data_IF_208692978424
#
_entry.id   IF_208692978424
#
_cell.length_a   1.000
_cell.length_b   1.000
_cell.length_c   1.000
_cell.angle_alpha   90.00
_cell.angle_beta   90.00
_cell.angle_gamma   90.00
#
_symmetry.space_group_name_H-M   'P 1'
#
loop_
_entity.id
_entity.type
_entity.pdbx_description
1 polymer ?
#
# COMPACT_ATOMS: atom_id res chain seq x y z
N UNK A 1 19.56 -4.44 -12.69
CA UNK A 1 19.72 -3.08 -11.59
C UNK A 1 18.91 -3.19 -10.42
N UNK A 2 19.02 -2.67 -9.30
CA UNK A 2 17.99 -1.91 -8.77
C UNK A 2 17.19 -0.82 -8.61
N UNK A 3 16.15 -0.91 -8.66
CA UNK A 3 14.69 0.16 -8.63
C UNK A 3 15.44 1.11 -7.49
N UNK A 4 15.19 2.82 -8.02
CA UNK A 4 15.10 3.43 -6.83
C UNK A 4 13.76 3.84 -5.88
N UNK A 5 12.43 3.13 -6.41
CA UNK A 5 11.09 3.45 -6.29
C UNK A 5 10.40 2.70 -6.55
N UNK A 6 9.87 1.66 -5.59
CA UNK A 6 8.94 0.51 -6.17
C UNK A 6 7.28 0.75 -5.99
N UNK A 7 6.51 -0.17 -6.81
CA UNK A 7 5.33 0.14 -6.53
C UNK A 7 5.49 -1.82 -5.89
N UNK A 8 4.26 -1.55 -5.28
CA UNK A 8 4.20 -3.02 -4.82
C UNK A 8 1.95 -3.25 -4.68
N UNK A 9 1.77 -3.73 -6.05
CA UNK A 9 0.74 -4.28 -5.90
C UNK A 9 0.10 -5.70 -5.17
N UNK A 10 -0.65 -5.40 -4.29
CA UNK A 10 -0.84 -6.80 -2.94
C UNK A 10 -2.37 -7.30 -3.48
N UNK A 11 -2.45 -8.19 -3.69
CA UNK A 11 -3.90 -9.23 -3.54
C UNK A 11 -4.52 -8.94 -2.11
N UNK A 12 -3.60 -10.13 -1.44
CA UNK A 12 -3.93 -10.00 0.02
C UNK A 12 -2.33 -9.56 0.87
N UNK A 13 -2.83 -8.94 1.92
CA UNK A 13 -1.95 -8.72 2.86
C UNK A 13 -0.92 -9.56 4.01
N UNK A 14 -1.61 -10.94 3.91
CA UNK A 14 -0.93 -11.89 4.28
C UNK A 14 0.25 -12.45 3.40
N UNK A 15 0.46 -11.90 2.04
CA UNK A 15 1.37 -12.13 1.29
C UNK A 15 2.55 -11.45 1.36
N UNK A 16 2.80 -10.43 2.11
CA UNK A 16 3.63 -9.13 2.35
C UNK A 16 5.04 -9.97 3.10
N UNK A 17 5.06 -10.48 4.06
CA UNK A 17 6.21 -11.15 4.40
C UNK A 17 7.18 -11.86 3.29
N UNK A 18 6.55 -12.32 2.44
CA UNK A 18 6.88 -13.16 1.60
C UNK A 18 7.80 -12.53 0.45
N UNK A 19 6.75 -11.43 0.47
CA UNK A 19 7.04 -10.60 -0.77
C UNK A 19 7.98 -9.89 -0.52
N UNK A 20 8.02 -9.22 0.58
CA UNK A 20 9.25 -7.89 1.26
C UNK A 20 10.54 -8.88 1.37
N UNK A 21 10.62 -9.80 2.04
CA UNK A 21 11.64 -10.70 1.40
C UNK A 21 12.74 -10.72 0.55
N UNK A 22 11.47 -11.17 -0.82
CA UNK A 22 12.04 -11.34 -1.75
C UNK A 22 11.97 -9.49 -2.76
N UNK A 23 11.39 -8.76 -2.68
CA UNK A 23 11.42 -7.18 -2.79
C UNK A 23 12.72 -6.71 -2.44
N UNK A 24 13.15 -6.72 -0.68
CA UNK A 24 13.77 -5.63 -0.41
C UNK A 24 15.17 -5.92 -1.42
N UNK A 25 15.89 -6.27 -1.66
CA UNK A 25 16.76 -6.10 -2.68
C UNK A 25 16.64 -5.49 -4.28
N UNK A 26 15.38 -5.57 -4.55
CA UNK A 26 15.38 -4.99 -5.75
C UNK A 26 14.83 -3.56 -5.34
N UNK A 27 14.53 -2.50 -4.28
CA UNK A 27 14.34 -1.64 -4.39
C UNK A 27 15.47 -0.90 -3.36
N UNK A 28 15.57 0.33 -3.76
CA UNK A 28 16.73 1.36 -2.96
C UNK A 28 16.54 2.05 -1.80
N UNK A 29 15.47 2.58 -2.29
CA UNK A 29 15.11 3.64 -1.31
C UNK A 29 13.56 3.73 -1.20
N UNK A 30 12.67 3.60 -1.83
CA UNK A 30 11.16 3.87 -1.36
C UNK A 30 10.63 2.59 -2.10
N UNK A 31 9.92 1.86 -0.66
CA UNK A 31 8.32 1.54 -1.41
C UNK A 31 7.23 1.62 -1.17
N UNK A 32 6.38 1.96 -2.44
CA UNK A 32 4.94 1.57 -1.81
C UNK A 32 3.99 1.08 -2.46
N UNK A 33 3.13 0.53 -0.66
CA UNK A 33 2.35 -0.93 -1.16
C UNK A 33 1.59 -0.07 -1.42
N UNK A 34 0.31 -0.62 -3.24
CA UNK A 34 -1.11 -0.47 -2.88
C UNK A 34 -2.09 -1.69 -3.14
N UNK A 35 -2.98 -1.99 -1.85
CA UNK A 35 -3.55 -2.67 -1.69
C UNK A 35 -4.76 -3.20 -3.31
N UNK A 36 -4.84 -4.35 -3.22
CA UNK A 36 -5.89 -4.29 -4.79
C UNK A 36 -7.42 -4.38 -4.03
N UNK A 37 -7.47 -4.51 -2.77
CA UNK A 37 -9.09 -4.42 -2.15
C UNK A 37 -9.28 -3.35 -2.33
N UNK A 38 -8.45 -2.46 -2.90
CA UNK A 38 -8.64 -0.70 -3.05
C UNK A 38 -9.04 -0.57 -5.13
N UNK A 39 -9.21 -1.44 -5.49
CA UNK A 39 -9.71 -1.83 -6.66
C UNK A 39 -10.38 -2.82 -7.25
N UNK A 40 -11.24 -2.56 -8.62
CA UNK A 40 -12.23 -4.12 -9.17
C UNK A 40 -11.38 -4.60 -9.38
N UNK A 41 -11.57 -6.08 -9.88
CA UNK A 41 -10.61 -7.14 -10.25
C UNK A 41 -10.91 -6.75 -11.77
N UNK A 42 -9.79 -7.35 -12.40
CA UNK A 42 -8.77 -7.91 -11.76
C UNK A 42 -7.85 -6.93 -10.96
N UNK A 43 -7.54 -5.40 -12.01
CA UNK A 43 -6.93 -4.04 -11.69
C UNK A 43 -7.81 -3.07 -12.30
N UNK A 44 -8.95 -2.89 -11.71
CA UNK A 44 -9.75 -2.15 -12.40
C UNK A 44 -9.80 -0.85 -11.78
N UNK A 45 -11.28 0.11 -11.66
CA UNK A 45 -11.38 1.43 -11.11
C UNK A 45 -10.87 1.26 -9.47
N UNK A 46 -10.62 2.18 -8.95
CA UNK A 46 -10.44 2.59 -7.40
C UNK A 46 -12.08 2.36 -6.85
N UNK A 47 -12.10 1.42 -5.76
CA UNK A 47 -13.65 1.12 -5.44
C UNK A 47 -13.70 1.96 -3.46
N UNK A 48 -13.28 3.65 -3.65
CA UNK A 48 -13.17 4.11 -1.91
C UNK A 48 -14.35 3.76 -1.04
N UNK A 49 -15.26 2.78 -1.62
CA UNK A 49 -16.83 2.43 -0.70
C UNK A 49 -17.07 1.26 -0.28
N UNK A 50 -15.61 0.00 -0.81
CA UNK A 50 -16.16 -1.43 -0.16
C UNK A 50 -15.44 -1.48 0.93
N UNK A 51 -15.21 -0.42 1.78
CA UNK A 51 -14.72 -0.18 2.86
C UNK A 51 -15.61 0.01 4.23
N UNK A 52 -16.44 -0.56 4.69
CA UNK A 52 -17.41 -0.03 5.49
C UNK A 52 -17.39 -0.61 7.10
N UNK A 53 -15.88 -1.51 6.42
CA UNK A 53 -14.66 -2.83 7.63
C UNK A 53 -13.70 -2.05 7.97
N UNK A 54 -13.32 -0.98 8.34
CA UNK A 54 -12.37 -0.12 9.02
C UNK A 54 -11.69 -1.14 9.77
N UNK A 55 -12.38 -1.78 10.78
CA UNK A 55 -11.53 -2.42 12.00
C UNK A 55 -10.26 -3.37 11.26
N UNK A 56 -10.29 -4.07 10.12
CA UNK A 56 -9.43 -5.46 9.29
C UNK A 56 -8.37 -4.30 8.50
N UNK A 57 -8.51 -2.97 8.33
CA UNK A 57 -7.49 -2.42 7.94
C UNK A 57 -6.32 -1.55 8.50
N UNK A 58 -6.63 -1.35 9.92
CA UNK A 58 -6.02 -1.33 10.91
C UNK A 58 -5.16 -2.25 11.51
N UNK A 59 -5.69 -3.58 11.63
CA UNK A 59 -4.97 -4.71 11.63
C UNK A 59 -3.86 -5.08 10.82
N UNK A 60 -4.39 -4.86 9.11
CA UNK A 60 -4.20 -4.88 8.44
C UNK A 60 -2.08 -4.27 7.55
N UNK A 61 -2.64 -3.10 8.43
CA UNK A 61 -1.65 -1.99 8.32
C UNK A 61 -0.53 -2.22 9.44
N UNK A 62 -1.03 -2.41 10.71
CA UNK A 62 0.02 -3.22 12.04
C UNK A 62 0.58 -4.02 10.94
N UNK A 63 0.18 -5.22 10.38
CA UNK A 63 0.34 -6.48 10.21
C UNK A 63 1.76 -6.19 9.34
N UNK A 64 1.72 -4.86 7.97
CA UNK A 64 2.21 -4.97 7.50
C UNK A 64 3.47 -4.12 7.90
N UNK A 65 3.47 -2.94 8.88
CA UNK A 65 4.13 -2.21 9.15
C UNK A 65 5.59 -2.82 10.10
N UNK A 66 4.64 -4.22 10.88
CA UNK A 66 5.01 -4.90 11.80
C UNK A 66 6.42 -5.70 10.48
N UNK A 67 5.82 -6.29 9.67
CA UNK A 67 7.14 -7.03 8.51
C UNK A 67 7.77 -6.21 7.86
N UNK A 68 7.55 -4.79 7.66
CA UNK A 68 8.47 -3.98 7.30
C UNK A 68 9.50 -3.78 8.34
N UNK A 69 9.47 -3.40 9.61
CA UNK A 69 10.51 -3.48 10.58
C UNK A 69 11.01 -4.45 10.50
N UNK A 70 10.72 -5.71 10.24
CA UNK A 70 11.53 -6.93 10.29
C UNK A 70 12.72 -6.87 9.15
N UNK A 71 12.15 -6.75 7.74
CA UNK A 71 12.38 -7.46 6.70
C UNK A 71 13.14 -6.18 5.59
N UNK A 72 12.39 -4.82 6.13
CA UNK A 72 13.14 -3.60 5.40
C UNK A 72 13.31 -2.59 6.28
N UNK A 73 14.02 -2.82 6.73
CA UNK A 73 14.78 -1.49 8.16
C UNK A 73 15.08 -0.27 7.26
N UNK A 74 16.16 -0.24 6.18
CA UNK A 74 16.74 0.17 5.06
C UNK A 74 15.52 1.29 4.42
N UNK A 75 14.02 0.63 4.13
CA UNK A 75 13.71 1.55 2.97
C UNK A 75 12.35 2.14 3.65
N UNK A 76 12.07 3.21 3.09
CA UNK A 76 11.12 3.93 3.09
C UNK A 76 9.80 3.51 2.30
N UNK A 77 9.47 2.45 3.41
CA UNK A 77 7.95 1.88 3.35
C UNK A 77 7.11 2.81 3.69
N UNK A 78 6.01 2.56 2.53
CA UNK A 78 4.77 3.79 2.56
C UNK A 78 3.58 2.84 1.79
N UNK A 79 2.41 2.97 2.56
CA UNK A 79 1.17 2.44 2.21
C UNK A 79 0.13 3.25 1.95
N UNK A 80 -0.43 3.33 0.71
CA UNK A 80 -1.15 4.05 0.03
C UNK A 80 -2.27 3.89 0.26
N UNK A 81 -2.95 4.86 1.24
CA UNK A 81 -4.59 4.74 1.73
C UNK A 81 -5.36 5.83 0.56
N UNK A 82 -5.25 6.60 -0.49
CA UNK A 82 -5.67 7.20 -0.83
C UNK A 82 -6.48 6.77 -1.91
N UNK A 83 -6.62 5.21 -2.65
CA UNK A 83 -7.85 4.36 -3.48
C UNK A 83 -8.24 3.85 -2.59
N UNK A 84 -8.09 3.39 -0.93
CA UNK A 84 -9.05 3.26 0.20
C UNK A 84 -10.40 4.33 0.35
N UNK A 85 -9.71 5.19 0.53
CA UNK A 85 -10.67 6.51 1.36
C UNK A 85 -11.47 7.41 0.08
N UNK A 86 -10.32 7.80 -0.58
CA UNK A 86 -10.92 8.65 -1.71
C UNK A 86 -11.01 8.68 -3.12
N UNK A 87 -11.46 8.67 -4.55
CA UNK A 87 -11.49 8.24 -5.37
C UNK A 87 -10.75 9.06 -5.98
N UNK A 88 -9.77 8.49 -6.07
CA UNK A 88 -8.41 8.95 -6.95
C UNK A 88 -8.43 8.11 -8.19
N UNK A 89 -8.34 9.03 -9.03
CA UNK A 89 -8.15 8.98 -10.55
C UNK A 89 -6.91 8.37 -11.28
N UNK A 90 -5.61 8.35 -9.85
CA UNK A 90 -4.59 7.54 -10.63
C UNK A 90 -3.67 7.58 -9.22
N UNK A 91 -2.44 6.91 -9.24
CA UNK A 91 -1.76 6.67 -8.20
C UNK A 91 -0.67 7.55 -8.70
N UNK A 92 -0.26 8.67 -7.60
CA UNK A 92 0.54 9.68 -7.52
C UNK A 92 1.53 9.80 -6.14
N UNK A 93 3.33 9.32 -6.68
CA UNK A 93 3.59 9.24 -5.90
C UNK A 93 4.60 10.16 -5.56
N UNK A 94 5.19 10.67 -4.41
CA UNK A 94 6.38 11.91 -4.08
C UNK A 94 7.98 11.51 -5.19
N UNK A 95 8.13 10.15 -5.73
CA UNK A 95 9.02 10.01 -6.27
C UNK A 95 8.37 9.03 -7.86
N UNK A 96 9.09 8.95 -9.40
CA UNK A 96 8.72 8.30 -10.03
C UNK A 96 8.54 6.77 -9.75
N UNK A 97 7.95 5.89 -10.22
CA UNK A 97 8.24 4.79 -9.79
C UNK A 97 8.86 3.73 -11.36
N UNK A 98 9.83 3.24 -10.89
CA UNK A 98 10.65 2.35 -11.84
C UNK A 98 10.55 1.06 -11.83
N UNK A 99 9.60 0.47 -10.71
CA UNK A 99 9.31 -1.01 -10.40
C UNK A 99 8.00 -0.95 -9.98
N UNK A 100 7.80 -1.94 -10.51
CA UNK A 100 6.15 -2.57 -10.33
C UNK A 100 5.93 -3.68 -10.20
N UNK A 101 5.56 -4.36 -9.07
CA UNK A 101 5.40 -5.61 -8.25
C UNK A 101 3.99 -6.22 -8.05
N UNK A 102 4.03 -7.79 -8.88
CA UNK A 102 2.79 -7.69 -8.49
C UNK A 102 2.62 -9.21 -7.52
N UNK A 103 1.55 -9.45 -6.60
CA UNK A 103 1.85 -10.88 -6.30
C UNK A 103 0.91 -11.96 -6.53
N UNK A 104 0.72 -11.73 -7.76
CA UNK A 104 -0.15 -12.44 -7.92
C UNK A 104 0.14 -12.71 -9.93
N UNK A 105 0.04 -13.44 -10.57
CA UNK A 105 0.22 -13.45 -12.28
C UNK A 105 -0.99 -12.77 -12.62
N UNK A 106 -1.15 -11.74 -13.33
CA UNK A 106 -1.63 -10.88 -14.50
C UNK A 106 -1.64 -10.88 -16.14
N UNK A 107 -2.42 -11.17 -16.80
CA UNK A 107 -1.61 -11.09 -18.23
C UNK A 107 -0.73 -9.81 -18.89
N UNK A 108 -0.56 -9.91 -19.39
CA UNK A 108 0.48 -8.39 -19.85
C UNK A 108 -0.26 -7.54 -20.09
N UNK A 109 -1.22 -7.57 -20.98
CA UNK A 109 -2.71 -6.98 -21.16
C UNK A 109 -3.16 -5.72 -19.87
N UNK A 110 -3.39 -6.84 -18.75
CA UNK A 110 -3.84 -6.40 -17.83
C UNK A 110 -2.87 -5.28 -17.18
N UNK A 111 -1.31 -5.68 -16.74
CA UNK A 111 -0.61 -4.69 -16.20
C UNK A 111 -0.02 -3.37 -16.87
N UNK A 112 0.07 -3.59 -17.98
CA UNK A 112 0.41 -2.66 -19.67
C UNK A 112 -1.24 -1.54 -19.19
N UNK A 113 -2.41 -1.76 -18.56
CA UNK A 113 -3.70 -1.25 -18.90
C UNK A 113 -3.72 -0.58 -17.43
N UNK A 114 -2.97 -1.28 -16.89
CA UNK A 114 -2.93 -1.43 -15.45
C UNK A 114 -1.73 0.15 -15.27
N UNK A 115 -0.91 -0.19 -15.75
CA UNK A 115 0.09 1.12 -15.48
C UNK A 115 -0.53 2.30 -16.34
N UNK A 116 -0.78 1.97 -17.05
CA UNK A 116 -0.76 3.82 -18.44
C UNK A 116 -2.25 4.32 -17.66
N UNK A 117 -3.33 3.54 -16.88
CA UNK A 117 -4.34 3.94 -16.59
C UNK A 117 -4.40 4.45 -15.04
N UNK A 118 -3.86 3.61 -14.01
CA UNK A 118 -3.62 4.28 -13.03
C UNK A 118 -2.39 4.99 -12.49
N UNK A 119 -0.69 4.83 -12.96
CA UNK A 119 0.17 5.39 -12.43
C UNK A 119 0.11 6.36 -13.04
N UNK A 120 0.59 7.85 -12.36
CA UNK A 120 0.69 9.01 -12.94
C UNK A 120 2.15 9.25 -13.35
N UNK A 121 2.80 8.97 -12.54
CA UNK A 121 4.22 9.05 -12.88
C UNK A 121 5.41 8.20 -13.17
N UNK A 122 5.10 7.29 -13.48
CA UNK A 122 5.83 5.73 -13.98
C UNK A 122 6.83 6.68 -14.91
N UNK A 123 8.26 6.30 -14.74
CA UNK A 123 9.25 6.23 -15.44
C UNK A 123 9.35 5.71 -16.86
N UNK A 124 9.81 6.22 -18.02
CA UNK A 124 10.16 5.43 -19.40
C UNK A 124 10.66 3.73 -18.90
N UNK A 125 11.76 4.16 -18.31
CA UNK A 125 12.60 2.18 -18.41
C UNK A 125 11.90 1.67 -16.77
N UNK A 126 10.81 1.68 -16.65
CA UNK A 126 10.17 0.85 -15.80
C UNK A 126 10.25 -0.55 -16.01
N UNK A 127 10.45 -1.51 -15.23
CA UNK A 127 10.63 -2.86 -15.00
C UNK A 127 9.18 -3.29 -14.38
N UNK A 128 8.60 -4.70 -15.23
CA UNK A 128 7.59 -5.51 -13.68
C UNK A 128 7.84 -6.62 -13.39
N UNK A 129 7.42 -7.05 -11.79
CA UNK A 129 8.12 -8.30 -11.64
C UNK A 129 6.94 -9.11 -10.89
N UNK A 130 6.57 -10.25 -11.01
CA UNK A 130 5.95 -10.88 -10.79
C UNK A 130 6.20 -11.96 -9.39
N UNK A 131 5.73 -11.93 -8.91
CA UNK A 131 5.61 -12.75 -7.26
C UNK A 131 4.71 -13.38 -6.97
N UNK A 132 4.32 -15.15 -7.54
CA UNK A 132 3.47 -15.97 -7.46
C UNK A 132 3.55 -16.19 -5.71
N UNK A 133 2.39 -15.26 -4.76
CA UNK A 133 2.23 -15.70 -3.28
C UNK A 133 1.34 -16.61 -3.00
N UNK A 134 0.72 -17.21 -3.93
CA UNK A 134 -0.18 -18.51 -4.24
C UNK A 134 -1.37 -18.00 -3.63
N UNK A 135 -2.41 -18.86 -3.30
CA UNK A 135 -3.94 -18.31 -2.65
C UNK A 135 -4.12 -18.29 -0.86
N UNK A 136 -3.97 -17.14 -0.57
CA UNK A 136 -4.47 -17.45 0.93
C UNK A 136 -6.02 -16.59 0.57
N UNK A 137 -6.45 -17.09 2.26
CA UNK A 137 -7.57 -17.02 2.44
C UNK A 137 -7.60 -16.10 3.39
N UNK A 138 -8.94 -15.18 3.17
CA UNK A 138 -9.15 -13.77 3.85
C UNK A 138 -9.44 -14.34 5.42
N UNK A 139 -9.30 -13.44 6.37
CA UNK A 139 -9.66 -13.84 7.64
C UNK A 139 -10.59 -12.78 8.13
N UNK A 140 -11.76 -13.45 8.56
CA UNK A 140 -12.69 -12.13 9.31
C UNK A 140 -12.33 -11.75 10.52
N UNK A 141 -11.84 -10.42 10.44
CA UNK A 141 -11.57 -10.36 12.27
C UNK A 141 -12.30 -9.39 12.43
N UNK A 142 -13.40 -9.28 13.58
CA UNK A 142 -14.31 -7.97 13.82
C UNK A 142 -13.94 -7.50 14.77
N UNK A 143 -13.14 -6.52 14.92
CA UNK A 143 -13.02 -5.31 16.09
C UNK A 143 -14.19 -4.08 16.02
N UNK A 144 -14.51 -3.74 16.88
CA UNK A 144 -15.47 -2.71 16.71
C UNK A 144 -14.61 -1.28 16.97
N UNK A 145 -14.81 -0.37 16.06
CA UNK A 145 -13.79 0.80 16.01
C UNK A 145 -14.17 1.95 15.17
N UNK A 146 -14.40 3.14 15.77
CA UNK A 146 -15.44 4.27 15.49
C UNK A 146 -14.00 5.04 14.42
N UNK A 147 -14.86 5.51 13.67
CA UNK A 147 -14.70 6.71 12.96
C UNK A 147 -15.21 8.02 13.31
N UNK A 148 -14.68 9.36 13.72
CA UNK A 148 -14.36 10.17 14.38
C UNK A 148 -14.39 11.03 12.83
N UNK A 149 -15.01 12.63 13.29
CA UNK A 149 -15.11 13.80 12.35
C UNK A 149 -13.41 14.35 12.62
N UNK A 150 -12.87 14.97 13.59
CA UNK A 150 -11.79 14.98 13.97
C UNK A 150 -10.93 14.08 14.64
N UNK A 151 -9.92 13.77 14.11
CA UNK A 151 -8.78 13.39 14.90
C UNK A 151 -7.23 13.69 14.67
N UNK A 152 -6.90 14.00 16.17
CA UNK A 152 -5.63 14.78 16.22
C UNK A 152 -4.30 13.48 16.82
N UNK A 153 -3.35 13.70 16.52
CA UNK A 153 -2.30 12.95 16.47
C UNK A 153 -1.37 13.70 17.14
N UNK A 154 -1.33 13.35 18.67
CA UNK A 154 0.12 13.91 19.22
C UNK A 154 1.21 13.48 18.82
N UNK A 155 2.50 14.24 18.69
CA UNK A 155 3.98 13.92 18.91
C UNK A 155 4.73 14.96 18.34
N UNK A 156 6.39 14.38 18.71
CA UNK A 156 7.26 15.64 18.16
C UNK A 156 7.66 15.03 17.10
N UNK A 157 7.02 13.71 16.03
CA UNK A 157 7.47 13.34 14.81
C UNK A 157 9.03 13.80 14.43
N UNK A 158 9.97 13.30 15.27
CA UNK A 158 11.18 13.86 14.85
C UNK A 158 11.58 12.22 14.06
N UNK A 159 12.41 12.37 13.05
CA UNK A 159 13.16 11.53 11.99
C UNK A 159 11.80 10.38 12.21
N UNK A 160 10.96 10.57 11.44
CA UNK A 160 9.44 10.15 10.59
C UNK A 160 9.88 8.46 10.40
N UNK A 161 9.57 7.51 11.35
CA UNK A 161 10.11 6.25 11.09
C UNK A 161 9.19 5.30 11.09
N UNK A 162 8.95 3.72 11.08
CA UNK A 162 7.65 3.02 10.82
C UNK A 162 6.40 3.12 11.48
N UNK A 163 7.01 3.39 13.01
CA UNK A 163 5.72 3.71 13.85
C UNK A 163 4.89 5.03 14.04
N UNK A 164 5.65 5.72 13.65
CA UNK A 164 5.21 7.28 13.15
C UNK A 164 4.15 7.08 11.64
N UNK A 165 4.44 6.68 10.81
CA UNK A 165 4.08 6.14 9.30
C UNK A 165 2.59 5.06 9.86
N UNK A 166 2.63 3.90 10.39
CA UNK A 166 1.62 3.58 11.26
C UNK A 166 0.69 4.05 11.82
N UNK A 167 0.81 4.89 12.91
CA UNK A 167 0.27 6.17 13.50
C UNK A 167 -0.65 7.12 12.65
N UNK A 168 0.28 7.53 11.39
CA UNK A 168 -0.32 8.98 10.76
C UNK A 168 -1.52 8.35 9.93
N UNK A 169 -0.96 6.92 9.38
CA UNK A 169 -2.01 5.46 8.38
C UNK A 169 -3.33 6.07 9.12
N UNK A 170 -3.15 5.29 10.86
CA UNK A 170 -3.97 5.39 11.29
C UNK A 170 -4.78 6.58 11.11
N UNK A 171 -4.38 7.90 11.55
CA UNK A 171 -5.08 8.79 11.33
C UNK A 171 -5.50 9.22 10.55
N UNK A 172 -4.87 9.42 9.38
CA UNK A 172 -5.70 9.48 8.14
C UNK A 172 -6.35 8.43 8.12
N UNK A 173 -6.40 7.46 8.52
CA UNK A 173 -7.58 7.05 8.48
C UNK A 173 -8.63 7.28 9.10
N UNK A 174 -8.88 7.44 10.35
CA UNK A 174 -9.80 6.97 11.63
C UNK A 174 -10.61 8.69 11.17
N UNK A 175 -9.79 9.75 10.71
CA UNK A 175 -10.78 10.57 10.41
C UNK A 175 -11.55 10.89 9.04
N UNK A 176 -12.99 11.03 9.46
CA UNK A 176 -13.69 11.60 8.44
C UNK A 176 -13.28 12.90 7.91
N UNK A 177 -12.73 13.91 8.37
CA UNK A 177 -13.26 15.18 7.56
C UNK A 177 -11.90 15.85 8.07
N UNK A 178 -11.35 15.84 9.24
CA UNK A 178 -9.78 16.09 9.37
C UNK A 178 -9.09 15.55 10.11
N UNK A 179 -7.73 15.17 9.80
CA UNK A 179 -6.94 15.33 10.38
C UNK A 179 -5.31 15.96 10.77
N UNK A 180 -4.91 15.96 12.11
CA UNK A 180 -4.48 17.19 12.85
C UNK A 180 -2.94 16.01 13.12
N UNK A 181 -2.32 16.47 12.74
CA UNK A 181 -0.58 16.11 13.28
C UNK A 181 0.32 17.26 13.83
#
# INVERSE_FOLDING_TARGET
MSAQTGLLVVSNPKHISKILSSVHKQVKNTLYIQLLSALGDPLGAFQPKIFNNWPKFSKTLFNIYSQVAVHCNHLDVKVLISGLKYNIPKIHTNHPIDLVIFDKTYSQADIENFINAKINNITERYETITVDTGKAEFDEGTTDETVCDHVVLGGTFDRIHVAHKFLLSEVALRARKVATV
#
